data_IF_282767643015
#
_entry.id   IF_282767643015
#
_cell.length_a   1.000
_cell.length_b   1.000
_cell.length_c   1.000
_cell.angle_alpha   90.00
_cell.angle_beta   90.00
_cell.angle_gamma   90.00
#
_symmetry.space_group_name_H-M   'P 1'
#
loop_
_entity.id
_entity.type
_entity.pdbx_description
1 polymer ?
#
# COMPACT_ATOMS: atom_id res chain seq x y z
N UNK A 1 -39.68 -10.34 53.64
CA UNK A 1 -39.81 -8.92 54.06
C UNK A 1 -39.32 -8.22 52.80
N UNK A 2 -39.56 -8.07 51.72
CA UNK A 2 -40.59 -8.27 51.45
C UNK A 2 -41.46 -6.81 50.58
N UNK A 3 -41.94 -6.40 49.58
CA UNK A 3 -42.44 -5.23 49.03
C UNK A 3 -41.41 -4.49 48.33
N UNK A 4 -41.20 -3.62 47.27
CA UNK A 4 -41.70 -3.90 45.97
C UNK A 4 -43.13 -2.97 46.14
N UNK A 5 -42.99 -1.79 45.27
CA UNK A 5 -43.75 -0.84 44.68
C UNK A 5 -43.67 -0.81 43.25
N UNK A 6 -43.78 -1.24 42.40
CA UNK A 6 -44.66 -0.88 40.86
C UNK A 6 -45.88 -0.80 40.41
N UNK A 7 -46.53 0.34 40.05
CA UNK A 7 -47.85 0.34 39.95
C UNK A 7 -48.65 1.73 39.93
N UNK A 8 -48.94 2.33 39.21
CA UNK A 8 -49.64 3.34 38.69
C UNK A 8 -49.55 3.74 37.17
N UNK A 9 -50.00 3.94 36.48
CA UNK A 9 -51.69 3.29 35.79
C UNK A 9 -52.12 3.05 34.73
N UNK A 10 -52.37 1.88 34.19
CA UNK A 10 -53.04 1.72 32.70
C UNK A 10 -54.27 2.64 32.05
N UNK A 11 -53.72 1.48 30.85
CA UNK A 11 -55.04 2.46 29.44
C UNK A 11 -55.14 3.59 28.41
N UNK A 12 -54.52 3.44 27.51
CA UNK A 12 -56.01 3.15 26.57
C UNK A 12 -55.09 2.90 25.28
N UNK A 13 -56.34 1.94 24.71
CA UNK A 13 -55.58 0.74 23.69
C UNK A 13 -56.36 1.71 22.24
N UNK A 14 -55.15 1.46 21.07
CA UNK A 14 -55.82 1.01 19.92
C UNK A 14 -56.37 1.60 18.83
N UNK A 15 -56.06 2.46 17.86
CA UNK A 15 -56.62 2.21 16.61
C UNK A 15 -55.78 2.51 15.33
N UNK A 16 -55.72 0.84 14.80
CA UNK A 16 -55.30 0.54 13.35
C UNK A 16 -55.76 1.67 12.31
N UNK A 17 -54.91 1.76 11.54
CA UNK A 17 -55.32 1.71 10.02
C UNK A 17 -54.93 3.25 9.22
N UNK A 18 -53.99 2.96 8.62
CA UNK A 18 -53.76 3.31 7.15
C UNK A 18 -53.36 4.54 6.65
N UNK A 19 -52.54 4.64 5.46
CA UNK A 19 -52.48 5.73 4.59
C UNK A 19 -50.90 6.39 4.94
N UNK A 20 -50.07 6.22 3.98
CA UNK A 20 -49.20 6.19 3.38
C UNK A 20 -48.66 7.46 2.36
N UNK A 21 -47.65 7.24 1.96
CA UNK A 21 -46.76 7.50 0.89
C UNK A 21 -45.30 8.28 1.96
N UNK A 22 -44.14 8.31 1.44
CA UNK A 22 -43.08 8.98 1.26
C UNK A 22 -42.28 10.27 2.37
N UNK A 23 -41.40 9.49 2.55
CA UNK A 23 -40.17 9.85 2.36
C UNK A 23 -38.90 9.27 2.29
N UNK A 24 -38.76 9.29 1.11
CA UNK A 24 -37.57 8.72 0.88
C UNK A 24 -36.78 10.13 0.53
N UNK A 25 -35.78 10.75 1.74
CA UNK A 25 -34.78 11.14 1.91
C UNK A 25 -33.68 10.94 0.54
N UNK A 26 -33.94 11.26 -0.43
CA UNK A 26 -32.61 11.76 -1.46
C UNK A 26 -31.54 11.48 -0.55
N UNK A 27 -30.85 10.28 -1.08
CA UNK A 27 -29.01 10.53 -0.99
C UNK A 27 -29.02 11.18 -2.32
N UNK A 28 -28.79 12.80 -2.00
CA UNK A 28 -28.34 13.52 -2.78
C UNK A 28 -27.07 12.75 -3.81
N UNK A 29 -26.75 11.75 -4.93
CA UNK A 29 -25.57 12.03 -5.61
C UNK A 29 -24.79 12.94 -5.33
N UNK A 30 -23.82 13.19 -4.42
CA UNK A 30 -22.46 14.30 -4.69
C UNK A 30 -22.15 14.01 -6.09
N UNK A 31 -22.13 15.30 -6.70
CA UNK A 31 -21.31 15.56 -7.69
C UNK A 31 -19.50 14.67 -7.32
N UNK A 32 -19.53 13.56 -8.56
CA UNK A 32 -18.28 12.99 -8.76
C UNK A 32 -17.02 14.59 -8.55
N UNK A 33 -16.36 14.49 -7.51
CA UNK A 33 -15.43 15.62 -7.43
C UNK A 33 -14.58 15.68 -8.51
N UNK A 34 -13.79 16.66 -9.03
CA UNK A 34 -13.52 16.58 -10.45
C UNK A 34 -12.27 15.94 -10.54
N UNK A 35 -11.98 15.54 -11.82
CA UNK A 35 -10.96 14.45 -11.75
C UNK A 35 -9.53 15.11 -11.15
N UNK A 36 -8.61 14.56 -10.85
CA UNK A 36 -7.75 14.99 -10.07
C UNK A 36 -6.41 15.73 -11.00
N UNK A 37 -6.49 15.56 -12.47
CA UNK A 37 -5.90 16.14 -13.14
C UNK A 37 -6.35 16.06 -14.82
N UNK A 38 -5.26 16.38 -15.72
CA UNK A 38 -6.00 16.94 -17.00
C UNK A 38 -6.22 15.36 -18.10
N UNK A 39 -7.55 15.52 -18.05
CA UNK A 39 -7.81 14.54 -19.01
C UNK A 39 -7.34 14.11 -20.00
N UNK A 40 -6.45 13.04 -20.14
CA UNK A 40 -6.10 12.49 -21.20
C UNK A 40 -6.73 11.47 -21.42
N UNK A 41 -6.61 10.92 -22.56
CA UNK A 41 -7.97 9.77 -22.93
C UNK A 41 -7.22 8.65 -22.43
N UNK A 42 -7.94 7.46 -21.85
CA UNK A 42 -7.41 6.51 -20.71
C UNK A 42 -6.80 5.59 -21.99
N UNK A 43 -5.69 4.82 -21.37
CA UNK A 43 -5.01 3.73 -22.33
C UNK A 43 -6.29 2.25 -22.66
N UNK A 44 -6.79 2.31 -21.16
CA UNK A 44 -7.29 1.33 -20.58
C UNK A 44 -8.15 2.30 -19.63
N UNK A 45 -9.42 1.90 -20.22
CA UNK A 45 -10.64 2.83 -19.73
C UNK A 45 -10.98 1.96 -18.12
N UNK A 46 -11.16 2.74 -16.74
CA UNK A 46 -11.68 1.90 -16.15
C UNK A 46 -11.91 2.44 -14.92
N UNK A 47 -12.94 2.14 -13.65
CA UNK A 47 -12.69 3.55 -12.83
C UNK A 47 -12.07 4.09 -12.05
N UNK A 48 -10.67 4.00 -12.08
CA UNK A 48 -9.87 4.58 -11.82
C UNK A 48 -9.13 5.72 -12.81
N UNK A 49 -8.76 5.18 -14.10
CA UNK A 49 -8.45 6.26 -14.84
C UNK A 49 -9.92 6.84 -15.16
N UNK A 50 -11.07 7.08 -15.03
CA UNK A 50 -12.30 8.17 -14.61
C UNK A 50 -12.23 9.06 -13.67
N UNK A 51 -12.28 8.21 -12.54
CA UNK A 51 -11.80 8.93 -11.06
C UNK A 51 -11.02 10.20 -10.89
N UNK A 52 -9.62 9.49 -11.45
CA UNK A 52 -8.53 9.87 -11.04
C UNK A 52 -7.78 10.59 -12.01
N UNK A 53 -8.73 10.62 -13.44
CA UNK A 53 -8.34 11.25 -14.77
C UNK A 53 -6.47 10.90 -14.86
N UNK A 54 -6.00 9.76 -14.84
CA UNK A 54 -5.19 9.16 -15.03
C UNK A 54 -5.27 8.13 -16.09
N UNK A 55 -3.78 8.41 -17.25
CA UNK A 55 -3.84 7.49 -18.37
C UNK A 55 -3.91 5.92 -18.05
N UNK A 56 -3.09 5.60 -17.31
CA UNK A 56 -2.76 4.23 -17.16
C UNK A 56 -3.61 3.68 -15.33
N UNK A 57 -4.79 2.66 -15.78
CA UNK A 57 -5.18 2.23 -14.67
C UNK A 57 -4.16 1.45 -13.45
N UNK A 58 -2.94 2.29 -13.42
CA UNK A 58 -1.81 1.71 -12.50
C UNK A 58 -1.05 2.59 -11.67
N UNK A 59 -0.92 1.95 -10.55
CA UNK A 59 -0.63 3.26 -9.33
C UNK A 59 0.85 2.06 -8.65
N UNK A 60 1.99 3.00 -8.36
CA UNK A 60 3.21 2.77 -8.05
C UNK A 60 2.84 2.53 -6.42
N UNK A 61 3.12 1.22 -5.62
CA UNK A 61 2.84 1.48 -4.19
C UNK A 61 3.87 2.25 -3.62
N UNK A 62 3.61 2.69 -2.22
CA UNK A 62 3.76 3.44 -1.24
C UNK A 62 5.14 2.31 -0.41
N UNK A 63 6.00 2.25 -0.72
CA UNK A 63 7.40 1.52 -0.05
C UNK A 63 8.34 2.93 0.84
N UNK A 64 8.32 1.91 1.79
CA UNK A 64 9.36 3.02 3.07
C UNK A 64 10.72 2.49 2.08
N UNK A 65 11.30 4.10 2.92
CA UNK A 65 12.54 4.33 2.21
C UNK A 65 13.07 3.87 0.83
N UNK A 66 11.68 3.69 -0.27
CA UNK A 66 11.95 2.91 -1.57
C UNK A 66 11.57 3.87 -2.56
N UNK A 67 10.21 4.04 -2.26
CA UNK A 67 9.15 5.18 -2.81
C UNK A 67 9.31 6.69 -2.60
N UNK A 68 10.50 7.39 -2.58
CA UNK A 68 10.92 8.71 -2.61
C UNK A 68 10.35 9.70 -3.63
N UNK A 69 10.25 10.67 -3.45
CA UNK A 69 10.26 11.90 -4.40
C UNK A 69 9.89 11.22 -5.92
N UNK A 70 11.69 11.05 -6.40
CA UNK A 70 11.77 10.73 -8.04
C UNK A 70 10.64 9.50 -8.52
N UNK A 71 10.86 8.25 -7.64
CA UNK A 71 9.91 7.24 -7.73
C UNK A 71 8.90 7.82 -8.29
N UNK A 72 8.05 8.55 -7.35
CA UNK A 72 6.68 8.76 -7.31
C UNK A 72 6.28 9.89 -8.62
N UNK A 73 7.12 11.02 -8.88
CA UNK A 73 7.16 11.70 -9.53
C UNK A 73 7.43 10.48 -11.25
N UNK A 74 8.22 10.40 -11.42
CA UNK A 74 8.27 9.47 -12.51
C UNK A 74 7.15 8.46 -12.85
N UNK A 75 6.40 7.76 -12.05
CA UNK A 75 5.45 7.25 -12.34
C UNK A 75 3.81 8.25 -12.46
N UNK A 76 3.66 9.30 -11.58
CA UNK A 76 2.74 9.60 -11.70
C UNK A 76 3.04 10.86 -13.31
N UNK A 77 3.59 11.36 -13.77
CA UNK A 77 4.90 11.72 -15.34
C UNK A 77 4.20 10.67 -16.22
N UNK A 78 4.28 9.36 -15.72
CA UNK A 78 4.62 8.25 -16.87
C UNK A 78 2.79 8.14 -16.82
N UNK A 79 1.99 8.78 -16.49
CA UNK A 79 0.18 8.67 -16.17
C UNK A 79 -0.18 7.53 -15.79
N UNK A 80 0.52 7.12 -14.59
CA UNK A 80 -0.18 6.53 -13.22
C UNK A 80 -0.34 7.42 -11.98
N UNK A 81 -0.32 6.38 -10.99
CA UNK A 81 -0.50 7.15 -9.52
C UNK A 81 1.11 6.78 -9.33
N UNK A 82 2.08 7.43 -8.68
CA UNK A 82 2.93 7.54 -7.93
C UNK A 82 2.48 7.65 -6.61
N UNK A 83 2.84 6.87 -5.54
CA UNK A 83 2.68 7.45 -4.12
C UNK A 83 3.63 6.79 -2.98
N UNK A 84 4.27 8.30 -1.91
CA UNK A 84 4.94 8.22 -1.47
C UNK A 84 5.15 7.08 -0.62
N UNK A 85 5.89 6.04 -0.66
CA UNK A 85 6.14 5.33 0.95
C UNK A 85 6.75 6.27 2.52
N UNK A 86 5.94 6.93 2.95
CA UNK A 86 6.14 7.30 4.09
C UNK A 86 7.14 6.61 5.23
N UNK A 87 6.70 5.56 5.45
CA UNK A 87 7.69 4.82 5.82
C UNK A 87 7.27 5.22 7.63
N UNK A 88 8.69 5.55 8.12
CA UNK A 88 9.09 6.00 9.63
C UNK A 88 9.08 7.84 9.75
N UNK A 89 9.26 8.62 8.17
CA UNK A 89 9.63 9.43 8.54
C UNK A 89 8.26 10.25 9.17
N UNK A 90 9.03 11.29 9.98
CA UNK A 90 8.43 12.21 10.74
C UNK A 90 7.53 13.45 10.07
N UNK A 91 6.73 13.86 10.36
CA UNK A 91 5.85 15.37 9.99
C UNK A 91 6.30 16.02 9.02
N UNK A 92 7.51 16.45 9.75
CA UNK A 92 8.27 17.90 9.53
C UNK A 92 8.95 17.77 8.13
N UNK A 93 9.33 15.72 7.96
CA UNK A 93 9.92 15.36 6.96
C UNK A 93 8.76 14.96 5.39
N UNK A 94 7.84 14.35 5.96
CA UNK A 94 6.48 13.54 5.57
C UNK A 94 6.34 14.87 4.82
N UNK A 95 6.25 16.54 5.05
CA UNK A 95 6.01 17.89 4.50
C UNK A 95 7.11 17.62 3.36
N UNK A 96 8.08 17.71 3.74
CA UNK A 96 9.28 18.25 2.91
C UNK A 96 9.32 17.31 1.70
N UNK A 97 9.34 16.32 1.94
CA UNK A 97 8.88 14.98 0.69
C UNK A 97 8.01 15.12 0.13
N UNK A 98 6.48 15.69 0.58
CA UNK A 98 5.61 16.08 -0.18
C UNK A 98 5.70 17.50 -0.71
N UNK A 99 6.27 18.23 -0.51
CA UNK A 99 6.83 20.02 -1.15
C UNK A 99 7.48 19.27 -2.33
N UNK A 100 8.09 18.37 -1.91
CA UNK A 100 9.76 17.94 -3.04
C UNK A 100 8.94 17.12 -4.14
N UNK A 101 7.89 16.27 -4.48
CA UNK A 101 6.90 15.76 -5.28
C UNK A 101 5.91 17.01 -5.95
N UNK A 102 5.71 17.94 -5.40
CA UNK A 102 5.31 18.89 -6.05
C UNK A 102 5.78 19.78 -6.81
N UNK A 103 7.17 19.84 -6.90
CA UNK A 103 7.81 21.13 -7.22
C UNK A 103 8.54 19.69 -8.97
N UNK A 104 8.21 18.65 -8.58
CA UNK A 104 8.38 17.82 -9.75
C UNK A 104 7.47 16.81 -10.70
N UNK A 105 6.46 17.51 -10.00
CA UNK A 105 5.26 16.92 -10.73
C UNK A 105 3.65 17.94 -10.49
N UNK A 106 3.08 17.91 -11.66
CA UNK A 106 1.64 18.06 -11.30
C UNK A 106 -0.04 17.45 -11.41
N UNK A 107 1.05 16.10 -11.80
CA UNK A 107 -0.09 14.99 -11.76
C UNK A 107 -0.35 14.63 -10.73
N UNK A 108 -1.52 13.36 -10.28
CA UNK A 108 -1.82 13.18 -9.45
C UNK A 108 -0.76 12.19 -8.26
N UNK A 109 -0.76 11.97 -7.44
CA UNK A 109 0.18 11.43 -6.36
C UNK A 109 -0.67 11.23 -5.11
N UNK A 110 -0.09 9.99 -4.33
CA UNK A 110 -0.79 9.36 -3.12
C UNK A 110 0.39 9.48 -2.08
N UNK A 111 0.08 9.19 -0.90
CA UNK A 111 0.87 9.38 0.42
C UNK A 111 0.63 8.01 1.27
N UNK A 112 1.53 7.23 1.43
CA UNK A 112 1.32 5.69 2.26
C UNK A 112 1.44 6.19 3.04
N UNK A 113 0.47 5.75 4.35
CA UNK A 113 1.17 5.18 5.70
C UNK A 113 0.71 3.98 6.50
N UNK A 114 1.91 3.44 7.08
CA UNK A 114 1.89 1.91 7.52
C UNK A 114 0.87 2.79 9.28
N UNK A 115 -0.38 2.09 9.52
CA UNK A 115 -1.01 2.33 11.14
C UNK A 115 -1.01 1.16 11.62
N UNK A 116 0.13 1.34 12.04
CA UNK A 116 0.91 0.01 13.35
C UNK A 116 2.26 1.07 13.92
N UNK A 117 1.92 0.06 15.40
CA UNK A 117 3.11 0.52 16.10
C UNK A 117 4.41 -0.18 16.07
N UNK A 118 5.27 0.78 15.95
CA UNK A 118 6.56 -0.25 15.55
C UNK A 118 7.82 0.44 17.29
N UNK A 119 9.30 -0.21 17.12
CA UNK A 119 9.67 -0.05 18.11
C UNK A 119 10.31 1.56 18.40
N UNK A 120 10.18 2.11 16.95
CA UNK A 120 10.14 3.83 16.83
C UNK A 120 8.67 4.76 17.41
N UNK A 121 7.92 4.06 18.06
CA UNK A 121 6.80 4.18 18.27
C UNK A 121 5.49 4.07 16.65
N UNK A 122 4.36 4.86 17.19
CA UNK A 122 3.56 4.53 16.18
C UNK A 122 4.15 5.38 15.04
N UNK A 123 3.88 4.78 13.85
CA UNK A 123 4.13 5.30 12.57
C UNK A 123 3.02 6.24 11.80
N UNK A 124 2.63 6.66 12.14
CA UNK A 124 1.47 7.63 11.70
C UNK A 124 0.89 8.37 12.87
N UNK A 125 0.92 9.65 13.21
CA UNK A 125 -0.05 10.03 14.40
C UNK A 125 -0.97 11.62 13.65
N UNK A 126 -1.86 12.04 14.51
CA UNK A 126 -2.49 12.76 14.19
C UNK A 126 -2.09 13.91 13.26
N UNK A 127 -0.59 14.68 13.97
CA UNK A 127 0.57 15.73 12.99
C UNK A 127 0.54 15.41 11.67
N UNK A 128 0.59 13.92 10.90
CA UNK A 128 0.64 13.37 9.84
C UNK A 128 -0.43 13.55 8.58
N UNK A 129 -1.69 13.73 9.32
CA UNK A 129 -3.12 13.82 9.03
C UNK A 129 -2.93 15.28 8.92
N UNK A 130 -2.53 16.27 9.44
CA UNK A 130 -2.85 17.37 9.41
C UNK A 130 -2.06 17.83 8.67
N UNK A 131 -0.25 17.37 8.23
CA UNK A 131 0.52 17.92 6.91
C UNK A 131 -0.50 17.37 5.74
N UNK A 132 -0.88 16.49 5.58
CA UNK A 132 -1.13 15.71 4.36
C UNK A 132 -2.15 16.87 4.35
N UNK A 133 -3.33 17.51 5.34
CA UNK A 133 -4.78 18.00 5.22
C UNK A 133 -3.86 19.99 4.58
N UNK A 134 -2.98 19.90 4.70
CA UNK A 134 -2.42 21.54 4.92
C UNK A 134 -1.68 21.74 3.73
N UNK A 135 -1.15 20.46 3.04
CA UNK A 135 -0.40 20.39 2.11
C UNK A 135 -1.19 19.96 0.86
N UNK A 136 -2.91 20.21 0.91
CA UNK A 136 -4.10 19.26 0.22
C UNK A 136 -3.75 17.84 -0.38
N UNK A 137 -2.99 17.09 0.10
CA UNK A 137 -2.87 15.95 -0.45
C UNK A 137 -4.26 14.85 -1.07
N UNK A 138 -4.01 14.48 -2.70
CA UNK A 138 -5.29 14.15 -2.87
C UNK A 138 -5.77 12.96 -2.49
N UNK A 139 -4.42 12.36 -2.43
CA UNK A 139 -4.97 10.38 -1.64
C UNK A 139 -4.31 10.18 -0.94
N UNK A 140 -4.64 10.03 0.49
CA UNK A 140 -3.95 9.20 1.69
C UNK A 140 -4.57 7.45 1.36
N UNK A 141 -3.31 6.78 1.71
CA UNK A 141 -3.14 5.03 1.88
C UNK A 141 -3.13 4.64 3.15
N UNK A 142 -3.81 4.09 3.69
CA UNK A 142 -3.21 3.51 4.82
C UNK A 142 -3.07 1.81 4.59
N UNK A 143 -1.99 1.36 5.40
CA UNK A 143 -1.85 0.21 5.30
C UNK A 143 -1.86 -0.58 6.77
N UNK A 144 -2.15 -1.96 6.82
CA UNK A 144 -1.78 -3.00 8.19
C UNK A 144 -3.27 -2.92 9.08
N UNK A 145 -3.83 -1.53 9.30
CA UNK A 145 -5.28 -1.71 10.27
C UNK A 145 -5.79 -0.66 9.38
N UNK A 146 -7.25 -0.32 10.16
CA UNK A 146 -7.99 0.63 10.08
C UNK A 146 -7.69 1.67 10.75
N UNK A 147 -7.79 3.30 10.25
CA UNK A 147 -7.33 4.40 11.07
C UNK A 147 -8.44 4.90 12.31
N UNK A 148 -8.15 5.48 12.89
CA UNK A 148 -9.06 6.43 13.45
C UNK A 148 -10.51 6.86 12.49
N UNK A 149 -11.75 6.84 12.63
CA UNK A 149 -12.65 7.21 11.68
C UNK A 149 -12.69 8.91 11.88
N UNK A 150 -12.07 9.52 12.87
CA UNK A 150 -12.24 10.87 12.76
C UNK A 150 -10.62 11.35 12.01
N UNK A 151 -9.86 10.39 11.51
CA UNK A 151 -8.98 11.10 10.33
C UNK A 151 -9.44 10.80 8.87
N UNK A 152 -10.25 9.55 8.98
CA UNK A 152 -10.96 9.92 7.32
C UNK A 152 -11.76 10.82 7.77
N UNK A 153 -12.59 11.39 8.23
CA UNK A 153 -13.72 12.38 8.06
C UNK A 153 -12.98 13.85 7.92
N UNK A 154 -11.61 13.73 8.62
CA UNK A 154 -10.74 14.36 8.56
C UNK A 154 -10.73 15.23 6.96
N UNK A 155 -9.41 14.09 6.34
CA UNK A 155 -9.51 13.73 5.53
C UNK A 155 -10.26 13.86 3.97
N UNK A 156 -11.66 13.72 4.71
CA UNK A 156 -12.77 13.73 3.32
C UNK A 156 -13.00 15.11 3.37
N UNK A 157 -13.52 15.71 5.03
CA UNK A 157 -13.07 16.95 4.61
C UNK A 157 -12.41 18.05 4.13
N UNK A 158 -11.03 17.38 3.49
CA UNK A 158 -9.77 18.58 2.79
C UNK A 158 -10.09 18.26 1.52
N UNK A 159 -10.66 17.48 1.04
CA UNK A 159 -11.69 16.80 -0.21
C UNK A 159 -10.03 15.68 -0.92
N UNK A 160 -8.88 14.93 0.15
CA UNK A 160 -8.80 13.90 -0.10
C UNK A 160 -9.83 12.96 -0.37
N UNK A 161 -9.35 11.78 -0.92
CA UNK A 161 -9.35 10.46 -0.82
C UNK A 161 -8.65 9.63 -0.11
N UNK A 162 -9.35 8.60 0.45
CA UNK A 162 -8.67 7.45 1.86
C UNK A 162 -9.08 6.36 1.04
N UNK A 163 -7.66 5.61 1.23
CA UNK A 163 -7.58 3.85 0.38
C UNK A 163 -6.81 3.39 1.63
N UNK A 164 -7.42 1.67 1.53
CA UNK A 164 -6.77 1.29 2.31
C UNK A 164 -6.14 -0.39 1.46
N UNK A 165 -5.00 -0.66 1.80
CA UNK A 165 -4.74 -1.97 1.49
C UNK A 165 -4.93 -2.84 2.77
N UNK A 166 -5.59 -3.96 2.15
CA UNK A 166 -6.81 -4.99 3.20
C UNK A 166 -5.88 -6.76 2.54
N UNK A 167 -6.04 -7.13 2.97
CA UNK A 167 -5.20 -8.60 3.21
C UNK A 167 -6.73 -9.99 3.55
N UNK A 168 -7.30 -9.27 3.39
CA UNK A 168 -8.85 -10.69 3.82
C UNK A 168 -10.05 -9.80 2.81
N UNK A 169 -11.01 -10.73 3.14
CA UNK A 169 -12.48 -10.01 2.61
C UNK A 169 -13.04 -9.73 3.49
N UNK A 170 -12.59 -10.32 4.97
CA UNK A 170 -13.01 -9.52 6.50
C UNK A 170 -12.70 -8.04 6.59
N UNK A 171 -11.16 -7.79 6.31
CA UNK A 171 -10.89 -6.71 6.31
C UNK A 171 -11.00 -5.78 5.33
N UNK A 172 -11.46 -5.81 4.02
CA UNK A 172 -12.08 -5.17 3.51
C UNK A 172 -13.40 -4.67 3.50
N UNK A 173 -14.22 -5.07 4.27
CA UNK A 173 -15.29 -5.24 4.77
C UNK A 173 -14.96 -3.80 5.75
N UNK A 174 -14.74 -4.27 6.49
CA UNK A 174 -13.97 -3.38 7.81
C UNK A 174 -13.74 -2.03 7.48
N UNK A 175 -13.00 -1.80 6.36
CA UNK A 175 -12.25 -0.58 5.70
C UNK A 175 -13.29 -0.12 5.04
N UNK A 176 -14.15 -0.72 4.22
CA UNK A 176 -16.09 -0.18 3.64
C UNK A 176 -16.37 0.24 4.51
N UNK A 177 -16.70 -0.26 5.70
CA UNK A 177 -17.25 0.04 7.01
C UNK A 177 -17.25 1.42 7.39
N UNK A 178 -15.17 1.28 7.49
CA UNK A 178 -14.70 2.92 7.94
C UNK A 178 -15.21 3.75 7.20
N UNK A 179 -15.24 3.63 5.78
CA UNK A 179 -16.04 4.68 5.06
C UNK A 179 -14.72 4.85 4.03
N UNK A 180 -13.63 3.74 3.63
CA UNK A 180 -12.97 4.03 2.68
C UNK A 180 -13.62 4.01 0.65
N UNK A 181 -11.82 5.13 -0.09
CA UNK A 181 -13.22 5.37 -1.06
C UNK A 181 -12.95 4.20 -2.00
N UNK A 182 -11.57 3.76 -1.75
CA UNK A 182 -10.96 2.08 -2.61
C UNK A 182 -10.36 1.16 -1.50
N UNK A 183 -10.18 0.06 -2.11
CA UNK A 183 -9.39 -0.88 -1.33
C UNK A 183 -8.66 -1.59 -2.04
N UNK A 184 -7.03 -2.19 -1.44
CA UNK A 184 -5.91 -2.68 -2.26
C UNK A 184 -6.05 -4.00 -1.93
N UNK A 185 -6.15 -5.13 -2.52
CA UNK A 185 -6.48 -6.41 -2.24
C UNK A 185 -5.00 -6.65 -2.33
N UNK A 186 -4.24 -7.04 -1.31
CA UNK A 186 -2.92 -7.74 -1.21
C UNK A 186 -3.20 -9.02 -1.20
N UNK A 187 -2.76 -9.79 -1.97
CA UNK A 187 -2.23 -11.41 -2.30
C UNK A 187 -0.89 -11.56 -1.66
N UNK A 188 -1.18 -12.99 -0.86
CA UNK A 188 0.44 -13.69 -0.27
C UNK A 188 1.63 -13.25 -0.90
N UNK A 189 1.82 -13.16 -2.25
CA UNK A 189 2.66 -13.34 -2.93
C UNK A 189 3.19 -11.64 -3.09
N UNK A 190 2.96 -10.71 -2.21
CA UNK A 190 3.43 -9.37 -2.39
C UNK A 190 4.74 -9.27 -0.96
N UNK A 191 5.52 -8.59 -1.75
CA UNK A 191 7.01 -8.48 -0.88
C UNK A 191 6.42 -7.41 -0.25
N UNK A 192 7.26 -7.59 1.37
CA UNK A 192 7.36 -6.99 2.38
C UNK A 192 6.59 -7.57 3.47
N UNK A 193 6.36 -6.50 4.56
CA UNK A 193 4.94 -6.92 5.32
C UNK A 193 3.89 -7.38 4.82
N UNK A 194 3.00 -8.34 4.96
CA UNK A 194 1.92 -8.90 4.48
C UNK A 194 1.42 -9.88 5.57
N UNK A 195 0.06 -9.75 5.68
CA UNK A 195 -1.24 -10.08 6.17
C UNK A 195 -1.48 -11.32 5.38
N UNK A 196 -1.56 -11.62 4.36
CA UNK A 196 -2.44 -12.14 3.53
C UNK A 196 -1.75 -13.60 3.37
N UNK A 197 -2.93 -14.68 3.51
CA UNK A 197 -2.06 -15.87 3.56
C UNK A 197 -2.88 -16.38 2.20
N UNK A 198 -3.84 -15.80 1.59
CA UNK A 198 -4.44 -15.44 -0.06
C UNK A 198 -3.95 -15.53 -1.10
N UNK A 199 -3.35 -16.12 -2.08
CA UNK A 199 -2.70 -15.44 -3.45
C UNK A 199 -3.80 -14.48 -4.10
N UNK A 200 -3.16 -13.37 -4.97
CA UNK A 200 -4.08 -12.25 -5.31
C UNK A 200 -5.42 -12.68 -5.99
N UNK A 201 -4.83 -14.15 -6.83
CA UNK A 201 -6.39 -13.95 -8.45
C UNK A 201 -7.33 -14.81 -7.21
N UNK A 202 -6.96 -15.46 -6.38
CA UNK A 202 -7.98 -16.32 -5.60
C UNK A 202 -8.62 -15.29 -4.58
N UNK A 203 -8.11 -13.88 -3.92
CA UNK A 203 -8.81 -12.81 -3.33
C UNK A 203 -9.12 -11.98 -3.70
N UNK A 204 -8.92 -11.49 -4.98
CA UNK A 204 -9.13 -10.63 -5.63
C UNK A 204 -11.10 -10.65 -6.02
N UNK A 205 -11.42 -11.39 -6.39
CA UNK A 205 -12.90 -11.86 -6.61
C UNK A 205 -13.83 -11.77 -5.66
N UNK A 206 -13.02 -12.28 -4.71
CA UNK A 206 -13.90 -12.34 -3.40
C UNK A 206 -13.94 -11.05 -3.06
N UNK A 207 -13.37 -10.09 -2.56
CA UNK A 207 -12.71 -8.66 -2.50
C UNK A 207 -13.66 -7.78 -3.19
N UNK A 208 -13.91 -8.08 -4.37
CA UNK A 208 -14.52 -7.13 -5.50
C UNK A 208 -15.82 -7.45 -5.54
N UNK A 209 -16.78 -8.44 -4.65
CA UNK A 209 -17.71 -9.38 -4.99
C UNK A 209 -18.39 -8.58 -3.15
N UNK A 210 -17.46 -8.96 -2.46
CA UNK A 210 -17.90 -8.34 -1.09
C UNK A 210 -18.30 -6.90 -0.71
N UNK A 211 -17.08 -5.84 -1.78
CA UNK A 211 -17.49 -4.73 -1.10
C UNK A 211 -17.73 -3.84 -2.16
N UNK A 212 -18.45 -4.24 -3.05
CA UNK A 212 -19.18 -3.36 -3.86
C UNK A 212 -20.41 -2.50 -3.48
N UNK A 213 -20.27 -1.17 -4.23
CA UNK A 213 -19.66 -0.80 -5.42
C UNK A 213 -18.49 -0.08 -5.32
N UNK A 214 -17.82 -0.16 -3.96
CA UNK A 214 -16.35 0.28 -3.69
C UNK A 214 -15.14 0.30 -5.12
N UNK A 215 -14.37 0.98 -5.22
CA UNK A 215 -13.22 0.68 -6.00
C UNK A 215 -12.14 -0.40 -5.60
N UNK A 216 -11.79 -1.29 -6.19
CA UNK A 216 -10.71 -2.21 -6.13
C UNK A 216 -9.65 -2.47 -6.64
N UNK A 217 -8.13 -2.38 -6.20
CA UNK A 217 -6.53 -2.65 -6.80
C UNK A 217 -6.29 -3.72 -6.45
N UNK A 218 -5.61 -4.40 -7.62
CA UNK A 218 -5.25 -5.94 -7.20
C UNK A 218 -3.81 -5.45 -7.16
N UNK A 219 -3.15 -5.95 -6.15
CA UNK A 219 -1.54 -6.28 -5.64
C UNK A 219 -0.77 -7.12 -4.94
N UNK A 220 -0.16 -7.47 -5.09
CA UNK A 220 0.89 -8.94 -5.07
C UNK A 220 0.78 -9.29 -6.18
N UNK A 221 2.28 -9.83 -7.16
CA UNK A 221 2.62 -10.57 -8.17
C UNK A 221 2.58 -10.03 -9.67
N UNK A 222 2.24 -8.72 -9.17
CA UNK A 222 2.09 -8.24 -11.00
C UNK A 222 2.94 -7.37 -11.06
N UNK A 223 3.73 -7.82 -12.31
CA UNK A 223 5.36 -7.33 -13.00
C UNK A 223 4.89 -6.95 -14.41
N UNK A 224 4.39 -7.41 -15.01
CA UNK A 224 4.33 -7.36 -16.38
C UNK A 224 2.62 -6.70 -17.19
N UNK A 225 2.30 -7.37 -18.37
CA UNK A 225 1.24 -6.76 -18.87
C UNK A 225 0.36 -7.81 -18.99
N UNK A 226 0.53 -9.13 -18.91
CA UNK A 226 -0.09 -10.05 -18.39
C UNK A 226 -0.71 -9.80 -17.16
N UNK A 227 -0.42 -9.52 -16.03
CA UNK A 227 -0.40 -9.19 -14.80
C UNK A 227 -1.58 -8.56 -14.81
N UNK A 228 -1.71 -7.23 -15.45
CA UNK A 228 -2.61 -6.25 -15.39
C UNK A 228 -3.90 -6.80 -16.40
N UNK A 229 -3.56 -7.55 -17.65
CA UNK A 229 -4.85 -8.40 -17.75
C UNK A 229 -5.19 -9.03 -17.02
N UNK A 230 -4.59 -10.29 -16.50
CA UNK A 230 -5.64 -11.16 -15.04
C UNK A 230 -6.43 -9.91 -13.87
N UNK A 231 -5.60 -9.07 -13.62
CA UNK A 231 -6.01 -8.37 -12.33
C UNK A 231 -7.29 -7.64 -12.54
N UNK A 232 -7.70 -6.74 -14.28
CA UNK A 232 -8.38 -6.59 -14.52
C UNK A 232 -9.60 -7.18 -15.10
N UNK A 233 -9.17 -8.47 -15.31
CA UNK A 233 -10.33 -9.92 -15.80
C UNK A 233 -11.33 -9.94 -14.76
N UNK A 234 -10.03 -10.32 -13.36
CA UNK A 234 -10.72 -10.66 -11.90
C UNK A 234 -11.66 -9.37 -11.45
N UNK A 235 -11.82 -8.21 -12.37
CA UNK A 235 -12.90 -7.17 -11.64
C UNK A 235 -12.39 -6.43 -10.91
N UNK A 236 -10.87 -6.17 -10.97
CA UNK A 236 -9.92 -4.92 -10.44
C UNK A 236 -10.39 -3.69 -11.36
N UNK A 237 -9.89 -2.44 -10.57
CA UNK A 237 -10.07 -1.15 -11.66
C UNK A 237 -8.31 -0.84 -11.82
N UNK A 238 -7.54 -1.54 -11.35
CA UNK A 238 -5.95 -0.53 -11.49
C UNK A 238 -5.25 -1.78 -10.91
N UNK A 239 -3.97 -1.98 -10.84
CA UNK A 239 -2.97 -2.42 -10.15
C UNK A 239 -2.01 -1.79 -9.45
N UNK A 240 -1.57 -2.38 -8.07
CA UNK A 240 -0.77 -1.32 -7.22
C UNK A 240 0.64 -2.56 -6.98
N UNK A 241 1.25 -1.69 -8.08
CA UNK A 241 2.52 -2.37 -8.45
C UNK A 241 3.89 -1.80 -7.46
N UNK A 242 4.64 -3.06 -6.37
CA UNK A 242 5.77 -2.90 -5.78
C UNK A 242 6.74 -3.33 -6.41
N UNK A 243 7.54 -4.48 -6.08
CA UNK A 243 8.25 -5.43 -6.64
C UNK A 243 9.29 -4.68 -8.20
N UNK A 244 8.37 -4.40 -8.68
CA UNK A 244 8.68 -4.12 -10.43
C UNK A 244 9.52 -2.69 -10.91
N UNK A 245 8.59 -2.00 -9.36
CA UNK A 245 9.60 -0.76 -9.67
C UNK A 245 10.43 -0.36 -8.31
N UNK A 246 10.56 -1.10 -7.41
CA UNK A 246 12.34 -1.62 -6.95
C UNK A 246 13.46 -1.34 -7.59
N UNK A 247 12.91 -2.65 -9.29
CA UNK A 247 14.38 -2.44 -10.56
C UNK A 247 14.14 -1.21 -11.07
N UNK A 248 13.70 -0.08 -10.68
CA UNK A 248 13.71 1.06 -11.28
C UNK A 248 14.73 2.02 -11.04
N UNK A 249 15.11 3.03 -11.98
CA UNK A 249 16.21 3.73 -11.71
C UNK A 249 15.95 5.16 -10.66
N UNK A 250 14.92 5.48 -10.66
CA UNK A 250 14.34 6.44 -9.63
C UNK A 250 14.30 5.91 -7.93
N UNK A 251 13.78 4.65 -7.95
CA UNK A 251 14.18 4.11 -6.41
C UNK A 251 15.15 3.96 -5.99
N UNK A 252 14.49 4.49 -4.65
CA UNK A 252 15.94 4.80 -3.50
C UNK A 252 16.25 2.88 -3.11
N UNK A 253 16.62 1.93 -3.64
CA UNK A 253 16.88 1.38 -3.35
C UNK A 253 18.34 0.72 -3.73
N UNK A 254 19.05 -0.03 -2.33
CA UNK A 254 20.52 -0.26 -2.99
C UNK A 254 20.86 -0.92 -4.40
N UNK A 255 22.11 -0.82 -4.93
CA UNK A 255 22.25 -1.41 -6.54
C UNK A 255 22.33 -2.73 -6.18
N UNK A 256 22.92 -3.54 -5.37
CA UNK A 256 23.04 -5.12 -5.12
C UNK A 256 21.62 -5.64 -4.56
N UNK A 257 20.48 -5.30 -3.85
CA UNK A 257 18.84 -5.15 -3.30
C UNK A 257 19.08 -5.20 -5.29
N UNK A 258 18.54 -4.19 -6.11
CA UNK A 258 18.12 -4.17 -7.29
C UNK A 258 18.91 -5.39 -7.95
N UNK A 259 20.19 -5.74 -8.11
CA UNK A 259 21.16 -6.90 -9.17
C UNK A 259 20.35 -8.38 -8.37
N UNK A 260 20.07 -7.96 -7.41
CA UNK A 260 19.21 -9.39 -6.69
C UNK A 260 17.95 -9.83 -6.91
N UNK A 261 17.13 -8.56 -6.57
CA UNK A 261 15.75 -8.93 -7.53
C UNK A 261 15.69 -9.47 -9.27
N UNK A 262 16.73 -8.89 -9.94
CA UNK A 262 16.69 -8.71 -11.10
C UNK A 262 17.66 -10.28 -11.42
N UNK A 263 17.98 -10.87 -10.50
CA UNK A 263 18.48 -12.28 -10.74
C UNK A 263 18.01 -13.28 -10.26
N UNK A 264 16.86 -13.00 -9.48
CA UNK A 264 16.14 -14.10 -8.14
C UNK A 264 14.95 -14.60 -9.67
N UNK A 265 14.95 -16.03 -9.54
CA UNK A 265 14.51 -16.90 -9.96
C UNK A 265 13.65 -18.10 -9.21
N UNK A 266 12.81 -19.14 -9.82
CA UNK A 266 12.06 -20.05 -9.12
C UNK A 266 11.68 -19.94 -7.38
N UNK A 267 11.82 -20.05 -6.53
CA UNK A 267 11.89 -20.08 -5.20
C UNK A 267 12.51 -18.94 -4.68
N UNK A 268 12.87 -18.11 -5.31
CA UNK A 268 13.54 -17.02 -4.50
C UNK A 268 13.48 -16.16 -3.60
N UNK A 269 11.94 -16.39 -2.96
CA UNK A 269 11.75 -15.33 -2.30
C UNK A 269 10.71 -16.29 -0.97
N UNK A 270 10.78 -16.11 0.52
CA UNK A 270 10.00 -16.56 1.48
C UNK A 270 9.34 -15.98 2.30
N UNK A 271 8.52 -16.05 3.14
CA UNK A 271 7.51 -15.55 4.01
C UNK A 271 8.13 -15.32 5.51
N UNK A 272 8.73 -15.03 6.22
CA UNK A 272 9.16 -15.09 7.47
C UNK A 272 8.73 -14.37 8.68
N UNK A 273 8.56 -14.68 10.17
CA UNK A 273 8.71 -13.29 10.78
C UNK A 273 9.95 -12.92 11.20
N UNK A 274 11.42 -13.57 10.60
CA UNK A 274 12.50 -13.27 11.32
C UNK A 274 13.08 -12.09 11.39
N UNK A 275 12.66 -10.69 10.24
CA UNK A 275 13.17 -9.63 10.13
C UNK A 275 12.14 -8.65 11.42
N UNK A 276 12.70 -7.87 11.65
CA UNK A 276 11.75 -6.99 12.39
C UNK A 276 11.70 -6.43 14.05
N UNK A 277 12.93 -6.57 14.43
CA UNK A 277 13.11 -5.71 15.83
C UNK A 277 12.55 -4.33 16.00
N UNK A 278 12.46 -3.87 14.56
CA UNK A 278 11.69 -2.83 14.49
C UNK A 278 10.09 -2.73 13.99
N UNK A 279 9.79 -4.14 14.05
CA UNK A 279 8.47 -4.48 13.53
C UNK A 279 8.07 -6.15 14.06
N UNK A 280 8.21 -6.49 15.63
CA UNK A 280 8.33 -7.69 16.35
C UNK A 280 7.60 -8.53 15.74
N UNK A 281 7.63 -9.77 14.97
CA UNK A 281 6.66 -10.77 15.07
C UNK A 281 6.04 -10.41 13.96
N UNK A 282 6.11 -9.75 12.82
CA UNK A 282 5.09 -9.55 11.34
C UNK A 282 5.63 -10.21 10.03
N UNK A 283 4.55 -10.84 9.96
CA UNK A 283 5.21 -11.60 8.38
C UNK A 283 5.48 -10.73 7.87
N UNK A 284 7.45 -11.23 6.62
CA UNK A 284 7.40 -10.34 6.14
C UNK A 284 8.32 -10.97 5.09
N UNK A 285 8.16 -10.86 3.51
CA UNK A 285 8.25 -11.58 2.77
C UNK A 285 9.47 -10.48 1.62
N UNK A 286 10.74 -11.93 1.44
CA UNK A 286 12.03 -11.45 1.64
C UNK A 286 12.66 -12.19 0.38
N UNK A 287 13.45 -12.10 -0.23
CA UNK A 287 14.35 -12.52 -1.36
C UNK A 287 15.09 -13.92 -0.07
N UNK A 288 15.45 -14.89 -0.37
CA UNK A 288 16.15 -15.77 0.02
C UNK A 288 17.50 -15.23 -0.03
N UNK A 289 18.31 -15.48 1.24
CA UNK A 289 20.19 -15.05 0.98
C UNK A 289 20.37 -16.13 2.86
N UNK A 290 21.90 -15.86 2.62
CA UNK A 290 21.82 -16.83 3.84
C UNK A 290 21.63 -16.78 5.03
N UNK A 291 21.45 -15.64 5.59
CA UNK A 291 20.78 -15.65 7.03
C UNK A 291 19.00 -16.38 6.57
N UNK A 292 18.03 -15.86 5.85
CA UNK A 292 17.26 -16.43 5.29
C UNK A 292 17.05 -17.97 5.50
N UNK A 293 17.74 -18.34 4.71
CA UNK A 293 18.19 -20.03 4.20
C UNK A 293 18.67 -20.44 5.68
N UNK A 294 19.29 -20.10 6.67
CA UNK A 294 19.38 -20.25 7.94
C UNK A 294 18.46 -20.58 9.09
N UNK A 295 17.30 -19.34 9.14
CA UNK A 295 16.52 -19.58 10.07
C UNK A 295 15.30 -19.15 9.90
N UNK A 296 14.79 -19.18 8.26
CA UNK A 296 13.23 -19.13 7.81
C UNK A 296 12.24 -20.35 8.09
N UNK A 297 11.95 -20.74 8.46
CA UNK A 297 11.16 -21.51 9.55
C UNK A 297 11.18 -22.35 10.67
N UNK A 298 12.75 -21.19 11.60
CA UNK A 298 13.18 -21.79 12.74
C UNK A 298 13.21 -20.80 12.96
N UNK A 299 11.93 -19.69 13.08
CA UNK A 299 12.04 -17.92 13.65
C UNK A 299 12.01 -18.44 14.96
N UNK A 300 11.03 -19.50 15.62
CA UNK A 300 11.26 -20.00 17.46
C UNK A 300 12.32 -20.52 17.71
N UNK A 301 13.07 -20.54 17.19
CA UNK A 301 14.43 -21.14 17.89
C UNK A 301 15.62 -19.94 17.62
N UNK A 302 15.36 -19.04 17.53
CA UNK A 302 16.11 -17.99 17.38
C UNK A 302 16.74 -17.73 18.93
N UNK A 303 18.15 -17.59 19.32
CA UNK A 303 18.75 -17.17 20.72
C UNK A 303 18.02 -15.78 20.91
N UNK A 304 17.97 -15.29 22.49
CA UNK A 304 17.20 -13.63 22.71
C UNK A 304 18.74 -13.78 23.99
N UNK A 305 20.07 -13.07 23.54
CA UNK A 305 20.09 -11.88 21.95
C UNK A 305 19.92 -12.84 21.08
N UNK A 306 19.85 -12.17 19.69
CA UNK A 306 20.39 -13.44 18.35
C UNK A 306 22.02 -13.58 18.43
N UNK A 307 22.33 -14.52 17.72
CA UNK A 307 23.61 -15.07 17.80
C UNK A 307 24.04 -13.98 16.75
N UNK A 308 25.97 -13.68 17.06
CA UNK A 308 26.32 -12.41 16.53
C UNK A 308 26.54 -13.07 14.60
N UNK A 309 26.37 -11.84 13.83
CA UNK A 309 27.08 -10.32 14.17
C UNK A 309 25.52 -9.34 14.91
N UNK A 310 25.94 -9.01 16.27
CA UNK A 310 24.73 -8.35 16.69
C UNK A 310 24.65 -7.39 15.43
N UNK A 311 25.64 -6.51 14.71
CA UNK A 311 25.37 -5.22 13.89
C UNK A 311 26.10 -6.27 12.66
N UNK A 312 24.71 -6.20 11.55
CA UNK A 312 25.05 -6.68 10.08
C UNK A 312 25.40 -5.49 9.30
N UNK A 313 25.97 -4.08 9.18
CA UNK A 313 25.72 -2.83 8.60
C UNK A 313 25.30 -1.58 8.96
N UNK A 314 25.35 -0.31 8.17
CA UNK A 314 24.62 0.92 8.74
C UNK A 314 24.00 1.33 7.53
N UNK A 315 23.07 1.89 7.59
CA UNK A 315 22.09 2.75 6.35
C UNK A 315 22.21 4.11 7.37
N UNK A 316 21.49 5.59 6.17
CA UNK A 316 20.90 6.70 6.37
C UNK A 316 19.22 6.81 7.16
N UNK A 317 19.03 6.89 7.52
CA UNK A 317 17.51 6.58 8.07
C UNK A 317 16.90 8.50 7.29
N UNK A 318 15.95 8.67 6.72
CA UNK A 318 15.60 9.94 6.07
C UNK A 318 16.72 10.41 5.24
N UNK A 319 16.53 9.95 4.14
CA UNK A 319 18.28 10.32 3.56
C UNK A 319 17.82 11.50 2.97
N UNK A 320 16.59 12.38 2.53
CA UNK A 320 16.04 13.32 1.90
C UNK A 320 15.87 14.85 2.84
N UNK A 321 16.01 13.98 4.38
CA UNK A 321 15.79 15.09 5.33
C UNK A 321 16.86 15.05 6.01
N UNK A 322 16.10 13.96 7.17
CA UNK A 322 17.03 14.47 9.00
C UNK A 322 18.77 13.71 8.49
N UNK A 323 18.75 12.44 7.72
CA UNK A 323 19.71 12.13 7.21
C UNK A 323 20.75 11.60 8.38
N UNK A 324 20.02 10.51 9.51
CA UNK A 324 20.11 9.96 10.80
C UNK A 324 21.23 8.58 10.37
N UNK A 325 21.98 8.39 11.13
CA UNK A 325 23.13 7.36 10.52
C UNK A 325 22.50 6.56 11.40
N UNK A 326 22.26 5.15 11.06
CA UNK A 326 21.36 3.75 11.63
C UNK A 326 22.46 2.93 11.11
N UNK A 327 22.92 2.21 12.84
CA UNK A 327 23.19 0.67 12.72
C UNK A 327 22.38 -0.23 12.89
N UNK A 328 22.60 -0.77 11.24
CA UNK A 328 21.76 -1.95 11.67
C UNK A 328 21.35 -3.67 12.21
N UNK A 329 20.91 -3.46 13.61
CA UNK A 329 21.19 -4.99 13.99
C UNK A 329 20.91 -5.97 13.19
N UNK A 330 20.90 -7.32 13.66
CA UNK A 330 20.44 -8.43 13.03
C UNK A 330 19.16 -8.27 12.93
N UNK A 331 18.74 -9.20 12.04
CA UNK A 331 17.54 -9.27 11.53
C UNK A 331 16.44 -7.53 11.23
N UNK A 332 17.54 -6.51 11.17
CA UNK A 332 16.78 -5.46 10.76
C UNK A 332 15.94 -5.65 9.59
N UNK A 333 14.54 -5.07 9.65
CA UNK A 333 13.89 -4.83 8.66
C UNK A 333 13.59 -3.45 8.03
N UNK A 334 15.06 -2.54 8.22
CA UNK A 334 15.32 -0.91 7.25
C UNK A 334 16.06 -2.31 6.04
N UNK A 335 15.16 -1.66 5.01
CA UNK A 335 15.93 -2.14 3.30
C UNK A 335 16.99 -1.43 3.30
N UNK A 336 17.81 -1.91 2.30
CA UNK A 336 19.05 -1.30 1.91
C UNK A 336 19.27 -0.30 1.18
N UNK A 337 19.28 0.70 1.32
CA UNK A 337 18.86 2.22 0.45
C UNK A 337 20.71 2.37 -0.19
N UNK A 338 20.98 2.97 -1.06
CA UNK A 338 22.18 3.48 -1.19
C UNK A 338 23.09 3.77 -0.06
N UNK A 339 23.06 4.23 0.30
CA UNK A 339 23.98 4.73 1.70
C UNK A 339 23.99 3.30 2.11
N UNK A 340 23.13 2.41 2.32
CA UNK A 340 23.89 1.08 3.28
C UNK A 340 24.95 0.52 2.62
N UNK A 341 25.53 0.08 3.69
CA UNK A 341 26.74 -0.40 4.18
C UNK A 341 27.10 -1.65 5.00
N UNK A 342 27.76 -3.15 4.76
CA UNK A 342 27.68 -4.46 5.69
C UNK A 342 27.62 -5.04 4.77
N UNK A 343 26.97 -6.31 5.55
CA UNK A 343 26.78 -7.86 4.69
C UNK A 343 25.23 -7.56 4.30
N UNK A 344 25.16 -7.46 3.31
CA UNK A 344 23.87 -8.34 2.29
C UNK A 344 23.72 -9.16 2.44
N UNK A 345 24.23 -10.50 2.94
CA UNK A 345 23.49 -11.94 3.31
C UNK A 345 23.29 -12.16 4.73
N UNK A 346 23.62 -10.84 5.54
CA UNK A 346 22.53 -10.83 6.69
C UNK A 346 21.32 -9.61 6.67
N UNK A 347 21.02 -9.28 5.44
CA UNK A 347 19.61 -8.09 5.57
C UNK A 347 18.83 -8.30 4.52
N UNK A 348 17.55 -7.50 5.30
CA UNK A 348 16.13 -7.99 4.78
C UNK A 348 15.96 -7.38 3.23
N UNK A 349 15.56 -8.28 2.59
CA UNK A 349 15.62 -7.51 1.14
C UNK A 349 13.76 -8.16 0.37
N UNK A 350 12.78 -6.96 0.64
CA UNK A 350 11.37 -7.11 0.25
C UNK A 350 10.87 -7.77 -1.28
N UNK A 351 10.43 -8.47 -1.29
CA UNK A 351 10.62 -8.83 -2.65
C UNK A 351 9.65 -9.92 -2.85
N UNK A 352 8.30 -9.40 -3.79
CA UNK A 352 7.41 -10.32 -4.03
C UNK A 352 7.39 -11.45 -4.96
N UNK A 353 6.47 -12.85 -4.44
CA UNK A 353 7.11 -14.17 -5.09
C UNK A 353 7.45 -14.45 -6.52
N UNK A 354 5.94 -14.25 -7.05
CA UNK A 354 5.62 -13.86 -8.91
C UNK A 354 6.33 -12.79 -10.05
N UNK A 355 6.38 -11.88 -8.84
CA UNK A 355 6.69 -10.63 -9.71
C UNK A 355 8.13 -10.05 -10.03
N UNK A 356 8.67 -10.91 -9.06
CA UNK A 356 10.41 -11.20 -9.40
C UNK A 356 10.75 -11.73 -10.33
N UNK A 357 10.00 -12.80 -10.62
CA UNK A 357 10.17 -13.78 -12.32
C UNK A 357 10.53 -13.30 -13.14
N UNK A 358 9.41 -12.33 -13.15
CA UNK A 358 9.27 -11.30 -14.92
C UNK A 358 10.34 -9.96 -14.52
N UNK A 359 10.84 -9.42 -13.84
CA UNK A 359 11.89 -8.50 -13.69
C UNK A 359 13.23 -8.83 -14.50
N UNK A 360 13.76 -8.52 -15.44
CA UNK A 360 14.95 -8.44 -16.28
C UNK A 360 15.87 -7.34 -16.30
N UNK A 361 15.42 -6.79 -15.86
CA UNK A 361 16.26 -5.13 -15.82
C UNK A 361 15.75 -3.71 -15.13
N UNK A 362 17.13 -3.42 -14.08
CA UNK A 362 16.67 -2.06 -13.70
C UNK A 362 16.22 -1.18 -15.20
N UNK A 363 15.31 -0.24 -14.78
CA UNK A 363 14.91 0.82 -16.12
C UNK A 363 14.21 1.50 -15.61
N UNK A 364 14.11 2.77 -16.04
CA UNK A 364 13.41 4.12 -15.36
C UNK A 364 11.55 3.47 -15.73
N UNK A 365 11.47 4.10 -14.45
CA UNK A 365 9.82 3.52 -14.08
C UNK A 365 8.92 3.95 -14.74
N UNK A 366 8.99 5.49 -15.55
CA UNK A 366 8.52 5.64 -16.72
C UNK A 366 7.95 4.71 -17.66
N UNK A 367 9.46 3.87 -17.99
CA UNK A 367 9.23 2.81 -19.14
C UNK A 367 8.81 1.52 -18.49
N UNK A 368 8.72 0.82 -17.61
CA UNK A 368 8.20 0.27 -16.41
C UNK A 368 6.28 0.66 -16.75
N UNK A 369 6.32 1.55 -16.72
CA UNK A 369 4.77 2.05 -16.83
C UNK A 369 4.12 1.89 -18.10
N UNK A 370 4.96 2.54 -19.36
CA UNK A 370 4.69 2.49 -20.33
C UNK A 370 4.52 0.82 -20.92
N UNK A 371 5.33 -0.21 -20.70
CA UNK A 371 5.84 -1.52 -21.15
C UNK A 371 4.59 -1.98 -21.08
N UNK A 372 4.47 -1.91 -19.56
CA UNK A 372 2.82 -3.11 -18.89
C UNK A 372 1.87 -3.04 -19.45
N UNK A 373 1.92 -1.27 -19.64
CA UNK A 373 0.55 -1.03 -19.92
C UNK A 373 0.72 -1.11 -21.60
N UNK A 374 1.79 -1.37 -22.23
CA UNK A 374 1.58 -1.32 -23.72
C UNK A 374 1.55 -2.96 -23.85
N UNK A 375 1.66 -3.55 -23.43
CA UNK A 375 1.52 -5.22 -23.22
C UNK A 375 0.32 -5.84 -22.62
N UNK A 376 -0.24 -5.07 -22.15
CA UNK A 376 -1.64 -5.25 -21.86
C UNK A 376 -2.49 -4.69 -22.59
N UNK A 377 -2.35 -3.59 -23.39
CA UNK A 377 -3.66 -3.57 -24.25
C UNK A 377 -3.15 -4.03 -25.83
N UNK A 378 -2.00 -4.57 -26.11
CA UNK A 378 -2.05 -5.55 -27.14
C UNK A 378 -2.41 -7.19 -26.87
N UNK A 379 -2.37 -7.72 -25.52
CA UNK A 379 -2.47 -8.82 -25.29
C UNK A 379 -4.30 -8.26 -25.29
N UNK A 380 -5.17 -7.72 -24.76
CA UNK A 380 -6.47 -7.21 -24.53
C UNK A 380 -7.10 -6.95 -26.42
N UNK A 381 -6.75 -6.71 -27.25
CA UNK A 381 -6.68 -6.83 -28.39
C UNK A 381 -6.45 -7.86 -29.33
N UNK A 382 -5.97 -8.68 -28.77
CA UNK A 382 -5.44 -9.77 -29.45
C UNK A 382 -6.54 -11.07 -28.88
N UNK A 383 -7.40 -10.56 -27.82
CA UNK A 383 -7.95 -11.50 -27.30
C UNK A 383 -9.71 -11.66 -27.73
#
# INVERSE_FOLDING_TARGET
>A
MSHDIASQSRRLLLLSGLGGSALAAGAARAEPAPAFGDRHPPSLETRLTRHYGVRHPFVGAGMGFVALPSLVAAVSNAGGIGVLGNGIEPPPGTQALIQSIKATTARPFGVDFIFDDSAFGPLVTQAHIDVCIAERVRLVVFHMNVPPRAWIDQLHAAGARVWMQVASVAQALEAAAAGMDAVIAQGSQAGGHNKSTTRTLQLLPQVVRAVRPLMVLASGGIADGQGVVDALAHGADGVWVGTRLVASSEAHAHPEYQRRIVEARGHATVTTTLFGPEYPGRPYRVLRNRVVDEWAGREGQVPNPPPPPAVIGSTLLFPLTLKQNYSMPKFSAIVPTPETTGDFEEMGLPAGSESVKFIKRVQPAGEIVREMMEEARALIRSS
#
